data_IF_364915733954
#
_entry.id   IF_364915733954
#
_cell.length_a   1.000
_cell.length_b   1.000
_cell.length_c   1.000
_cell.angle_alpha   90.00
_cell.angle_beta   90.00
_cell.angle_gamma   90.00
#
_symmetry.space_group_name_H-M   'P 1'
#
loop_
_entity.id
_entity.type
_entity.pdbx_description
1 polymer ?
#
# COMPACT_ATOMS: atom_id res chain seq x y z
N UNK A 1 -51.95 -0.60 -14.74
CA UNK A 1 -50.87 -1.48 -14.28
C UNK A 1 -50.17 -1.21 -15.27
N UNK A 2 -50.05 -1.34 -16.48
CA UNK A 2 -48.68 -1.09 -16.94
C UNK A 2 -47.70 -0.15 -16.97
N UNK A 3 -47.96 1.54 -16.69
CA UNK A 3 -47.38 2.54 -16.12
C UNK A 3 -46.52 2.05 -14.50
N UNK A 4 -47.23 1.89 -13.81
CA UNK A 4 -46.82 1.07 -12.64
C UNK A 4 -45.35 0.21 -12.75
N UNK A 5 -45.74 -0.73 -13.27
CA UNK A 5 -44.58 -1.47 -13.27
C UNK A 5 -43.19 -1.14 -14.20
N UNK A 6 -43.50 -0.46 -15.06
CA UNK A 6 -42.31 0.24 -15.61
C UNK A 6 -42.02 1.86 -14.89
N UNK A 7 -42.32 2.46 -14.17
CA UNK A 7 -41.87 2.96 -13.13
C UNK A 7 -41.07 2.28 -11.87
N UNK A 8 -41.63 1.11 -11.46
CA UNK A 8 -41.03 -0.12 -10.73
C UNK A 8 -39.57 -0.27 -10.69
N UNK A 9 -39.60 -0.58 -12.13
CA UNK A 9 -38.58 -1.30 -13.19
C UNK A 9 -37.42 -0.05 -13.17
N UNK A 10 -37.81 0.81 -13.45
CA UNK A 10 -37.12 2.27 -13.29
C UNK A 10 -36.31 2.56 -11.91
N UNK A 11 -36.94 2.72 -11.21
CA UNK A 11 -36.61 2.98 -9.88
C UNK A 11 -36.05 1.58 -8.99
N UNK A 12 -36.00 0.20 -9.76
CA UNK A 12 -35.20 -0.56 -9.33
C UNK A 12 -33.99 -0.49 -9.93
N UNK A 13 -33.77 -0.16 -11.02
CA UNK A 13 -32.53 -0.08 -11.79
C UNK A 13 -31.73 0.97 -11.53
N UNK A 14 -32.41 2.16 -11.02
CA UNK A 14 -31.38 3.06 -10.73
C UNK A 14 -31.20 3.26 -8.95
N UNK A 15 -31.57 2.44 -8.49
CA UNK A 15 -31.38 2.15 -7.03
C UNK A 15 -30.09 0.53 -6.99
N UNK A 16 -30.13 0.40 -7.84
CA UNK A 16 -29.00 -0.75 -8.11
C UNK A 16 -27.95 0.01 -8.84
N UNK A 17 -27.85 0.71 -9.34
CA UNK A 17 -27.28 1.72 -10.09
C UNK A 17 -25.99 2.65 -8.91
N UNK A 18 -26.89 2.76 -7.99
CA UNK A 18 -26.38 3.44 -6.98
C UNK A 18 -25.65 2.92 -5.85
N UNK A 19 -25.10 1.93 -5.99
CA UNK A 19 -24.76 0.95 -5.30
C UNK A 19 -22.78 1.38 -4.58
N UNK A 20 -22.33 2.14 -3.85
CA UNK A 20 -20.82 2.69 -4.09
C UNK A 20 -20.08 1.31 -4.03
N UNK A 21 -18.97 1.16 -4.68
CA UNK A 21 -18.58 -0.21 -4.99
C UNK A 21 -17.57 0.76 -3.90
N UNK A 22 -17.22 -0.38 -2.61
CA UNK A 22 -16.36 -0.21 -1.48
C UNK A 22 -14.97 -0.89 -1.73
N UNK A 23 -14.39 -0.27 -2.80
CA UNK A 23 -12.73 -0.54 -2.98
C UNK A 23 -12.23 -1.20 -2.05
N UNK A 24 -12.08 -0.77 -0.26
CA UNK A 24 -11.48 -0.72 0.46
C UNK A 24 -12.04 -1.99 0.77
N UNK A 25 -13.27 -2.84 0.86
CA UNK A 25 -13.55 -4.03 1.48
C UNK A 25 -13.15 -4.81 0.40
N UNK A 26 -12.60 -4.56 -0.86
CA UNK A 26 -12.45 -5.65 -1.75
C UNK A 26 -10.81 -5.56 -1.62
N UNK A 27 -9.94 -4.76 -0.83
CA UNK A 27 -8.55 -4.97 -0.54
C UNK A 27 -8.08 -5.91 0.42
N UNK A 28 -9.08 -6.12 1.37
CA UNK A 28 -9.59 -6.95 2.78
C UNK A 28 -9.20 -8.65 2.24
N UNK A 29 -9.97 -9.06 0.93
CA UNK A 29 -9.90 -10.48 1.05
C UNK A 29 -8.61 -10.53 -0.12
N UNK A 30 -8.62 -12.37 0.09
CA UNK A 30 -7.29 -12.83 -0.54
C UNK A 30 -7.07 -12.33 -1.91
N UNK A 31 -5.95 -12.07 -2.82
CA UNK A 31 -5.66 -11.87 -3.97
C UNK A 31 -4.47 -13.08 -4.04
N UNK A 32 -5.03 -13.15 -5.59
CA UNK A 32 -3.73 -14.26 -5.72
C UNK A 32 -3.05 -13.50 -7.80
N UNK A 33 -2.06 -12.89 -8.00
CA UNK A 33 -1.07 -12.97 -6.95
C UNK A 33 -1.63 -11.94 -5.63
N UNK A 34 -0.50 -11.90 -4.41
CA UNK A 34 -0.92 -10.93 -3.55
C UNK A 34 -0.40 -9.42 -3.74
N UNK A 35 -1.04 -8.45 -3.68
CA UNK A 35 -1.28 -6.72 -3.81
C UNK A 35 0.24 -6.32 -2.83
N UNK A 36 0.84 -6.90 -2.56
CA UNK A 36 2.00 -6.13 -1.54
C UNK A 36 3.47 -7.80 -1.09
N UNK A 37 4.15 -7.30 -0.93
CA UNK A 37 5.54 -8.51 -0.27
C UNK A 37 5.08 -9.11 0.47
N UNK A 38 5.33 -10.32 0.48
CA UNK A 38 5.10 -10.77 1.84
C UNK A 38 6.33 -11.91 1.81
N UNK A 39 7.31 -10.66 2.62
CA UNK A 39 8.69 -11.63 2.78
C UNK A 39 9.09 -12.06 3.92
N UNK A 40 9.61 -13.29 4.14
CA UNK A 40 9.88 -13.55 5.48
C UNK A 40 11.16 -13.34 6.15
N UNK A 41 12.11 -12.84 5.05
CA UNK A 41 13.32 -12.35 5.64
C UNK A 41 13.33 -11.12 4.45
N UNK A 42 14.11 -9.80 5.05
CA UNK A 42 14.55 -8.80 4.20
C UNK A 42 15.91 -9.35 3.18
N UNK A 43 15.59 -9.23 1.75
CA UNK A 43 16.27 -9.80 0.62
C UNK A 43 17.52 -8.43 0.89
N UNK A 44 18.53 -9.51 -0.08
CA UNK A 44 19.86 -8.47 -0.48
C UNK A 44 19.07 -7.50 -1.28
N UNK A 45 19.77 -6.44 -1.61
CA UNK A 45 19.26 -5.24 -2.37
C UNK A 45 20.71 -4.40 -2.24
N UNK A 46 20.06 -3.28 -3.83
CA UNK A 46 21.45 -2.42 -4.00
C UNK A 46 21.01 -1.15 -2.91
N UNK A 47 20.61 -1.04 -1.92
CA UNK A 47 20.29 -0.38 -0.66
C UNK A 47 22.04 0.29 -0.52
N UNK A 48 21.87 1.24 0.07
CA UNK A 48 23.50 2.04 0.75
C UNK A 48 22.66 3.49 1.63
N UNK A 49 23.28 3.73 2.65
CA UNK A 49 23.31 4.93 3.38
C UNK A 49 24.06 5.77 2.78
N UNK A 50 24.97 5.67 1.74
CA UNK A 50 26.35 6.88 0.88
C UNK A 50 25.18 7.71 0.71
N UNK A 51 25.85 9.30 1.02
CA UNK A 51 24.84 10.54 0.65
C UNK A 51 23.67 10.97 1.65
N UNK A 52 23.43 9.68 2.33
CA UNK A 52 21.76 10.04 3.05
C UNK A 52 22.50 10.69 4.67
N UNK A 53 21.59 11.15 5.20
CA UNK A 53 21.48 11.99 6.66
C UNK A 53 21.81 10.71 7.24
N UNK A 54 20.97 10.83 8.61
CA UNK A 54 20.87 9.93 9.97
C UNK A 54 19.38 9.62 9.56
N UNK A 55 18.52 8.38 9.31
CA UNK A 55 16.64 8.38 9.05
C UNK A 55 16.51 6.74 9.00
N UNK A 56 15.19 6.78 8.82
CA UNK A 56 15.21 5.66 8.33
C UNK A 56 14.78 5.50 6.72
N UNK A 57 14.96 5.01 6.25
CA UNK A 57 14.72 4.69 4.55
C UNK A 57 14.06 3.38 3.71
N UNK A 58 13.27 3.82 3.10
CA UNK A 58 12.75 2.43 2.29
C UNK A 58 13.26 1.92 1.35
N UNK A 59 13.34 0.58 1.12
CA UNK A 59 14.00 -0.22 0.19
C UNK A 59 12.85 -0.15 -0.51
N UNK A 60 13.09 0.14 -1.95
CA UNK A 60 12.32 0.34 -2.80
C UNK A 60 12.58 -1.04 -3.96
N UNK A 61 13.42 -2.03 -3.99
CA UNK A 61 13.24 -2.94 -4.48
C UNK A 61 13.03 -4.36 -3.59
N UNK A 62 12.73 -4.60 -2.55
CA UNK A 62 12.11 -5.28 -1.68
C UNK A 62 10.41 -5.05 -1.68
N UNK A 63 10.10 -3.67 -2.69
CA UNK A 63 8.71 -3.51 -2.66
C UNK A 63 8.61 -2.27 -1.53
N UNK A 64 9.51 -1.85 -0.86
CA UNK A 64 9.34 -1.03 0.20
C UNK A 64 8.57 -1.82 1.55
N UNK A 65 8.65 -3.62 1.73
CA UNK A 65 8.11 -4.10 3.05
C UNK A 65 9.48 -3.72 3.56
N UNK A 66 10.45 -4.22 3.37
CA UNK A 66 12.35 -4.03 3.88
C UNK A 66 12.32 -2.22 4.06
N UNK A 67 12.87 -1.49 5.32
CA UNK A 67 13.48 -0.24 5.54
C UNK A 67 14.62 -0.73 6.30
N UNK A 68 15.44 0.63 6.57
CA UNK A 68 17.29 0.18 6.85
C UNK A 68 17.19 1.83 7.60
N UNK A 69 17.54 1.59 8.85
CA UNK A 69 18.51 2.70 9.32
C UNK A 69 19.46 2.67 9.50
N UNK A 70 19.91 4.00 9.04
CA UNK A 70 21.17 4.66 8.93
C UNK A 70 21.97 6.14 9.58
N UNK A 71 22.96 5.63 10.23
CA UNK A 71 23.91 6.59 10.95
C UNK A 71 25.19 6.38 10.45
N UNK A 72 25.48 8.03 10.33
CA UNK A 72 26.73 7.96 9.90
C UNK A 72 27.31 7.68 8.61
N UNK A 73 26.33 7.80 7.64
CA UNK A 73 26.78 6.69 6.23
C UNK A 73 26.57 5.32 6.41
N UNK A 74 26.60 4.75 7.34
CA UNK A 74 26.26 3.44 7.51
C UNK A 74 25.24 2.89 7.77
N UNK A 75 24.70 1.50 7.20
CA UNK A 75 23.85 0.77 7.53
C UNK A 75 23.77 0.26 8.98
N UNK A 76 22.62 0.28 9.87
CA UNK A 76 22.97 0.02 11.59
C UNK A 76 21.73 -0.83 11.10
N UNK A 77 20.79 -1.10 10.90
CA UNK A 77 20.04 -2.24 10.95
C UNK A 77 18.80 -2.48 9.83
N UNK A 78 18.29 -3.20 9.66
CA UNK A 78 17.66 -3.87 8.49
C UNK A 78 16.45 -4.29 8.91
N UNK A 79 14.82 -3.64 8.92
CA UNK A 79 13.69 -4.73 9.45
C UNK A 79 13.00 -4.57 7.78
N UNK A 80 11.79 -5.78 8.40
CA UNK A 80 10.71 -5.88 7.73
C UNK A 80 9.63 -5.43 8.37
N UNK A 81 8.31 -4.35 7.57
CA UNK A 81 7.10 -4.50 8.14
C UNK A 81 6.41 -5.83 8.02
N UNK A 82 5.63 -5.47 8.76
CA UNK A 82 4.56 -7.14 8.96
C UNK A 82 3.93 -7.26 7.34
N UNK A 83 3.11 -8.57 7.29
CA UNK A 83 2.35 -8.89 6.11
C UNK A 83 1.26 -7.50 6.04
N UNK A 84 0.80 -6.88 4.87
CA UNK A 84 0.45 -6.26 4.72
C UNK A 84 0.44 -5.04 5.15
N UNK A 85 1.66 -4.20 5.48
CA UNK A 85 2.04 -2.93 5.61
C UNK A 85 3.51 -3.12 4.58
N UNK A 86 3.70 -1.36 4.40
CA UNK A 86 4.62 -0.92 3.80
C UNK A 86 5.62 0.09 4.67
N UNK A 87 7.05 0.40 4.55
CA UNK A 87 7.55 1.39 5.15
C UNK A 87 7.13 2.31 4.55
N UNK A 88 6.23 3.48 5.06
CA UNK A 88 6.11 5.12 4.28
C UNK A 88 7.17 6.16 5.27
N UNK A 89 8.38 6.29 4.06
CA UNK A 89 9.23 6.97 3.94
C UNK A 89 9.10 8.43 4.70
N UNK A 90 8.03 8.42 4.71
CA UNK A 90 7.09 10.46 4.67
C UNK A 90 7.00 10.90 6.38
N UNK A 91 6.44 9.49 6.57
CA UNK A 91 5.57 9.62 8.24
C UNK A 91 6.88 8.57 8.90
N UNK A 92 7.41 8.38 8.66
CA UNK A 92 8.54 7.31 9.20
C UNK A 92 7.65 5.64 9.90
N UNK A 93 6.71 5.43 9.45
CA UNK A 93 5.85 4.32 9.69
C UNK A 93 5.60 3.12 8.98
N UNK A 94 5.78 1.83 9.49
CA UNK A 94 4.66 0.88 8.48
C UNK A 94 3.17 0.96 8.18
N UNK A 95 2.70 1.53 6.93
CA UNK A 95 1.59 2.07 6.53
C UNK A 95 1.17 0.20 6.31
N UNK A 96 -0.67 0.74 5.96
CA UNK A 96 -0.99 -0.10 5.04
C UNK A 96 -0.28 0.09 3.66
N UNK A 97 -0.40 -1.16 3.46
CA UNK A 97 0.24 -0.93 1.41
C UNK A 97 -0.62 -0.24 0.62
N UNK A 98 -1.46 0.05 0.34
CA UNK A 98 -2.05 0.87 -0.02
C UNK A 98 -2.20 2.42 0.27
N UNK A 99 -1.99 2.66 1.69
CA UNK A 99 -1.01 4.00 1.75
C UNK A 99 0.22 4.23 1.33
N UNK A 100 0.79 3.48 0.56
CA UNK A 100 2.11 3.55 0.13
C UNK A 100 2.66 3.62 -1.16
N UNK A 101 3.12 4.81 -1.84
CA UNK A 101 3.57 4.55 -2.97
C UNK A 101 4.91 4.27 -3.19
N UNK A 102 5.58 2.67 -2.95
CA UNK A 102 6.92 2.78 -2.88
C UNK A 102 7.85 3.35 -4.17
N UNK A 103 8.77 4.00 -3.36
CA UNK A 103 9.63 4.83 -4.55
C UNK A 103 9.37 6.27 -4.93
N UNK A 104 8.16 6.56 -4.85
CA UNK A 104 7.52 7.73 -5.00
C UNK A 104 7.92 9.16 -3.93
N UNK A 105 8.57 9.95 -3.96
CA UNK A 105 9.00 10.93 -3.06
C UNK A 105 7.89 12.13 -3.08
N UNK A 106 6.50 11.49 -3.65
CA UNK A 106 5.50 12.41 -3.61
C UNK A 106 4.01 11.49 -3.51
N UNK A 107 3.52 11.72 -1.92
CA UNK A 107 2.45 10.64 -1.89
C UNK A 107 1.10 11.65 -1.34
N UNK A 108 1.57 12.90 -1.64
CA UNK A 108 -0.13 13.75 -1.17
C UNK A 108 -0.27 14.79 -2.34
N UNK A 109 -0.19 14.58 -3.59
CA UNK A 109 -0.71 15.08 -4.90
C UNK A 109 -1.43 14.09 -5.43
#
# INVERSE_FOLDING_TARGET
>A
MLKIFTVLFFVLAAVFSQQPTDYYHHLHLPHDPPLHPVLAVAPHTSFTCHGRTKGYYADVQSGCQAFHFCWRQHLVSTELCANGTLFNEQFQVCDHFYNVRCGSPYEDL
#
